data_IF_655164075610
#
_entry.id   IF_655164075610
#
_cell.length_a   1.000
_cell.length_b   1.000
_cell.length_c   1.000
_cell.angle_alpha   90.00
_cell.angle_beta   90.00
_cell.angle_gamma   90.00
#
_symmetry.space_group_name_H-M   'P 1'
#
loop_
_entity.id
_entity.type
_entity.pdbx_description
1 polymer ?
#
# COMPACT_ATOMS: atom_id res chain seq x y z
N UNK A 1 1.93 18.29 16.09
CA UNK A 1 2.49 17.17 16.54
C UNK A 1 2.05 16.22 17.59
N UNK A 2 0.75 15.44 17.52
CA UNK A 2 0.28 14.82 19.01
C UNK A 2 1.01 13.85 20.02
N UNK A 3 2.15 13.46 19.73
CA UNK A 3 3.21 13.35 20.68
C UNK A 3 3.44 11.21 20.16
N UNK A 4 2.62 11.13 19.21
CA UNK A 4 2.75 10.14 18.25
C UNK A 4 4.50 9.94 17.67
N UNK A 5 4.96 8.62 18.16
CA UNK A 5 6.42 8.29 17.48
C UNK A 5 6.35 7.73 16.31
N UNK A 6 5.21 7.12 15.71
CA UNK A 6 4.71 6.20 14.80
C UNK A 6 3.39 6.65 14.38
N UNK A 7 2.59 6.61 13.23
CA UNK A 7 1.68 7.14 12.41
C UNK A 7 0.49 5.91 12.94
N UNK A 8 -0.31 6.48 13.77
CA UNK A 8 -1.53 5.46 14.33
C UNK A 8 -2.19 4.87 13.21
N UNK A 9 -2.89 3.60 13.41
CA UNK A 9 -2.73 2.88 11.99
C UNK A 9 -4.18 3.05 11.48
N UNK A 10 -5.06 3.80 12.28
CA UNK A 10 -6.53 3.87 12.34
C UNK A 10 -7.42 5.37 12.78
N UNK A 11 -6.39 5.77 12.08
CA UNK A 11 -6.98 7.72 12.54
C UNK A 11 -6.66 7.96 11.32
N UNK A 12 -7.05 9.47 11.28
CA UNK A 12 -7.08 10.13 10.02
C UNK A 12 -5.43 11.00 9.82
N UNK A 13 -4.78 10.80 10.25
CA UNK A 13 -3.18 11.27 10.37
C UNK A 13 -2.58 9.70 9.31
N UNK A 14 -3.07 8.70 8.94
CA UNK A 14 -2.44 7.57 8.30
C UNK A 14 -3.42 7.80 6.78
N UNK A 15 -4.92 8.44 6.94
CA UNK A 15 -5.39 8.74 5.44
C UNK A 15 -4.26 9.63 4.08
N UNK A 16 -4.41 8.26 2.95
CA UNK A 16 -3.91 9.29 1.75
C UNK A 16 -4.66 9.60 0.67
N UNK A 17 -4.12 10.77 0.12
CA UNK A 17 -5.35 10.94 -1.14
C UNK A 17 -5.31 9.75 -1.94
N UNK A 18 -6.38 9.06 -2.14
CA UNK A 18 -6.59 8.03 -3.31
C UNK A 18 -5.44 8.42 -4.89
N UNK A 19 -4.74 7.96 -5.05
CA UNK A 19 -3.82 8.18 -6.57
C UNK A 19 -4.87 7.25 -7.66
N UNK A 20 -5.68 6.13 -7.50
CA UNK A 20 -6.02 5.44 -8.30
C UNK A 20 -6.74 6.07 -9.26
N UNK A 21 -7.65 6.68 -9.36
CA UNK A 21 -8.45 7.33 -10.12
C UNK A 21 -7.71 8.06 -10.98
N UNK A 22 -6.82 8.43 -10.82
CA UNK A 22 -5.92 9.46 -11.39
C UNK A 22 -5.61 7.79 -12.63
N UNK A 23 -4.36 7.16 -12.16
CA UNK A 23 -4.07 6.01 -12.46
C UNK A 23 -4.90 5.34 -13.79
N UNK A 24 -6.36 5.34 -13.28
CA UNK A 24 -7.34 4.49 -13.84
C UNK A 24 -7.25 5.89 -15.64
N UNK A 25 -7.53 6.45 -14.89
CA UNK A 25 -7.81 7.54 -16.25
C UNK A 25 -6.62 7.71 -16.86
N UNK A 26 -5.02 7.61 -16.67
CA UNK A 26 -3.82 7.66 -17.44
C UNK A 26 -3.92 6.18 -18.06
N UNK A 27 -3.96 5.22 -17.54
CA UNK A 27 -3.78 4.08 -18.27
C UNK A 27 -5.09 3.65 -19.47
N UNK A 28 -6.00 4.02 -19.17
CA UNK A 28 -7.29 4.40 -20.20
C UNK A 28 -6.84 5.23 -21.54
N UNK A 29 -6.57 6.69 -21.12
CA UNK A 29 -5.91 7.10 -21.93
C UNK A 29 -4.98 6.99 -22.78
N UNK A 30 -3.78 6.39 -22.12
CA UNK A 30 -2.18 5.72 -22.72
C UNK A 30 -2.45 4.27 -23.30
N UNK A 31 -3.16 3.67 -23.19
CA UNK A 31 -3.00 2.41 -23.30
C UNK A 31 -4.33 1.79 -23.80
N UNK A 32 -5.31 2.13 -23.65
CA UNK A 32 -7.00 1.49 -23.27
C UNK A 32 -7.49 1.83 -24.92
N UNK A 33 -8.38 0.87 -25.11
CA UNK A 33 -9.38 0.38 -26.39
C UNK A 33 -10.44 1.51 -26.47
N UNK A 34 -10.93 1.06 -24.92
CA UNK A 34 -12.12 1.25 -24.71
C UNK A 34 -12.54 2.59 -23.85
N UNK A 35 -13.10 3.60 -24.46
CA UNK A 35 -13.52 4.71 -23.48
C UNK A 35 -13.48 4.79 -21.89
N UNK A 36 -13.52 5.46 -20.76
CA UNK A 36 -13.34 5.18 -19.32
C UNK A 36 -15.06 4.77 -19.07
N UNK A 37 -15.60 5.72 -19.44
CA UNK A 37 -17.07 5.67 -19.09
C UNK A 37 -17.64 4.31 -19.44
N UNK A 38 -17.34 3.52 -20.70
CA UNK A 38 -17.52 2.04 -21.19
C UNK A 38 -16.94 0.89 -20.03
N UNK A 39 -15.75 1.35 -19.79
CA UNK A 39 -15.12 0.55 -18.66
C UNK A 39 -15.44 0.18 -17.04
N UNK A 40 -15.87 1.70 -17.10
CA UNK A 40 -16.92 1.67 -15.37
C UNK A 40 -18.34 1.33 -15.43
N UNK A 41 -18.71 1.08 -16.78
CA UNK A 41 -20.23 1.04 -16.51
C UNK A 41 -20.78 -0.08 -16.37
N UNK A 42 -19.98 -1.52 -15.63
CA UNK A 42 -20.55 -3.11 -14.80
C UNK A 42 -19.74 -2.22 -13.67
N UNK A 43 -19.18 -1.60 -13.19
CA UNK A 43 -18.84 -1.63 -11.96
C UNK A 43 -20.00 -0.51 -11.39
N UNK A 44 -20.08 0.61 -11.93
CA UNK A 44 -21.07 1.59 -11.50
C UNK A 44 -22.55 0.79 -11.77
N UNK A 45 -22.78 -0.16 -12.53
CA UNK A 45 -24.24 -1.12 -12.51
C UNK A 45 -24.27 -2.18 -11.14
N UNK A 46 -23.29 -2.68 -11.23
CA UNK A 46 -22.82 -3.44 -9.81
C UNK A 46 -23.11 -2.24 -8.38
N UNK A 47 -22.42 -1.67 -8.34
CA UNK A 47 -22.33 -0.84 -7.04
C UNK A 47 -24.10 -0.03 -6.92
N UNK A 48 -24.94 -0.13 -8.12
CA UNK A 48 -26.15 0.42 -7.80
C UNK A 48 -27.13 -0.53 -7.66
N UNK A 49 -26.79 -1.31 -8.55
CA UNK A 49 -28.38 -2.78 -8.36
C UNK A 49 -27.44 -3.60 -7.56
N UNK A 50 -26.74 -3.47 -6.85
CA UNK A 50 -25.75 -4.50 -5.29
C UNK A 50 -25.46 -5.82 -5.85
N UNK A 51 -24.66 -6.40 -5.25
CA UNK A 51 -23.78 -7.98 -5.54
C UNK A 51 -24.54 -8.78 -4.34
N UNK A 52 -24.39 -9.90 -4.20
CA UNK A 52 -24.58 -10.89 -3.94
C UNK A 52 -23.24 -11.22 -2.87
N UNK A 53 -23.33 -11.37 -1.83
CA UNK A 53 -22.36 -11.65 -1.08
C UNK A 53 -21.35 -12.82 -0.78
N UNK A 54 -20.16 -13.33 -1.28
CA UNK A 54 -19.54 -14.46 -1.42
C UNK A 54 -19.53 -14.90 -0.17
N UNK A 55 -18.91 -16.09 0.22
CA UNK A 55 -18.63 -16.86 1.50
C UNK A 55 -17.70 -16.11 2.16
N UNK A 56 -16.88 -15.87 1.35
CA UNK A 56 -15.59 -15.69 2.23
C UNK A 56 -15.63 -14.20 2.96
N UNK A 57 -16.30 -13.13 1.49
CA UNK A 57 -16.25 -11.75 2.10
C UNK A 57 -17.39 -11.58 3.44
N UNK A 58 -18.54 -12.56 3.54
CA UNK A 58 -19.44 -12.55 4.47
C UNK A 58 -18.50 -12.85 6.02
N UNK A 59 -17.94 -13.79 5.73
CA UNK A 59 -17.14 -14.30 7.19
C UNK A 59 -16.36 -13.29 7.24
N UNK A 60 -15.13 -12.86 6.82
CA UNK A 60 -14.26 -11.53 6.84
C UNK A 60 -15.10 -10.34 7.22
N UNK A 61 -16.36 -9.91 6.57
CA UNK A 61 -16.92 -8.51 6.99
C UNK A 61 -17.69 -8.77 8.54
N UNK A 62 -17.82 -9.69 8.79
CA UNK A 62 -18.83 -10.12 10.06
C UNK A 62 -17.13 -9.91 11.35
N UNK A 63 -16.15 -10.35 10.97
CA UNK A 63 -15.00 -10.49 12.09
C UNK A 63 -14.56 -9.05 12.15
N UNK A 64 -14.73 -8.26 11.28
CA UNK A 64 -14.41 -6.88 10.94
C UNK A 64 -15.22 -5.46 11.40
N UNK A 65 -16.25 -5.99 11.81
CA UNK A 65 -17.80 -4.91 12.16
C UNK A 65 -17.30 -4.25 13.51
N UNK A 66 -16.47 -4.42 14.08
CA UNK A 66 -16.00 -3.99 15.32
C UNK A 66 -14.79 -2.42 15.31
N UNK A 67 -14.49 -2.87 13.89
CA UNK A 67 -13.55 -1.90 13.27
C UNK A 67 -13.95 -0.88 12.37
N UNK A 68 -14.96 -0.90 11.95
CA UNK A 68 -16.11 0.32 11.41
C UNK A 68 -16.27 1.30 12.98
N UNK A 69 -16.00 2.39 12.22
CA UNK A 69 -16.36 3.77 12.42
C UNK A 69 -17.58 4.41 12.51
N UNK A 70 -17.99 5.25 13.31
CA UNK A 70 -19.72 6.11 13.37
C UNK A 70 -19.95 6.09 11.62
N UNK A 71 -19.78 6.87 10.44
CA UNK A 71 -19.90 7.05 9.41
C UNK A 71 -20.00 5.75 8.72
N UNK A 72 -18.75 5.01 8.72
CA UNK A 72 -18.30 3.70 7.91
C UNK A 72 -19.36 2.56 8.15
N UNK A 73 -20.13 2.46 9.24
CA UNK A 73 -21.29 1.41 10.28
C UNK A 73 -22.36 1.99 9.64
N UNK A 74 -22.82 3.04 9.07
CA UNK A 74 -23.32 3.27 8.58
C UNK A 74 -23.39 3.01 6.60
N UNK A 75 -22.45 3.12 5.97
CA UNK A 75 -22.34 2.48 5.03
C UNK A 75 -22.20 1.39 4.22
N UNK A 76 -21.81 0.24 5.63
CA UNK A 76 -21.39 -0.60 5.81
C UNK A 76 -21.69 -2.03 6.19
N UNK A 77 -22.64 -1.37 6.69
CA UNK A 77 -23.49 -2.37 7.37
C UNK A 77 -25.27 -2.14 6.99
N UNK A 78 -25.89 -3.52 7.10
CA UNK A 78 -27.23 -3.75 6.73
C UNK A 78 -28.25 -3.98 7.86
N UNK A 79 -28.86 -2.83 8.57
CA UNK A 79 -29.67 -3.03 9.81
C UNK A 79 -28.68 -3.33 10.89
N UNK A 80 -27.43 -2.69 11.00
CA UNK A 80 -26.65 -2.42 11.99
C UNK A 80 -25.34 -3.69 12.17
N UNK A 81 -25.85 -4.86 10.93
CA UNK A 81 -25.12 -6.03 10.94
C UNK A 81 -24.12 -6.03 9.38
N UNK A 82 -23.47 -7.07 9.80
CA UNK A 82 -22.33 -7.75 8.49
C UNK A 82 -23.50 -8.18 7.48
N UNK A 83 -23.22 -7.70 6.46
CA UNK A 83 -24.68 -8.60 5.02
C UNK A 83 -23.96 -10.21 5.19
N UNK A 84 -25.41 -10.79 5.33
CA UNK A 84 -24.88 -12.23 5.37
C UNK A 84 -24.68 -12.63 3.27
N UNK A 85 -24.00 -13.94 3.55
CA UNK A 85 -24.02 -14.95 2.46
C UNK A 85 -25.41 -14.97 0.98
N UNK A 86 -24.75 -14.68 0.31
CA UNK A 86 -26.22 -13.78 -0.50
C UNK A 86 -26.72 -13.04 -0.67
N UNK A 87 -26.45 -12.11 0.26
CA UNK A 87 -27.15 -10.78 0.59
C UNK A 87 -26.90 -9.67 -0.25
N UNK A 88 -27.88 -9.42 -1.01
CA UNK A 88 -27.34 -8.26 -2.19
C UNK A 88 -26.68 -7.43 -0.81
N UNK A 89 -25.91 -6.31 -1.46
CA UNK A 89 -25.16 -5.47 -1.00
C UNK A 89 -24.93 -4.67 -2.11
N UNK A 90 -25.42 -3.22 -1.86
CA UNK A 90 -25.31 -2.32 -2.76
C UNK A 90 -24.80 -1.08 -2.30
N UNK A 91 -24.39 -0.15 -2.93
CA UNK A 91 -23.08 1.31 -2.82
C UNK A 91 -23.72 2.34 -3.27
N UNK A 92 -24.35 2.87 -3.26
CA UNK A 92 -25.24 3.75 -4.39
C UNK A 92 -24.12 5.45 -4.16
N UNK A 93 -23.90 5.84 -3.24
CA UNK A 93 -22.41 6.16 -2.95
C UNK A 93 -21.37 6.50 -4.20
N UNK A 94 -21.07 5.20 -3.57
CA UNK A 94 -20.06 4.72 -4.55
C UNK A 94 -20.20 4.81 -6.39
N UNK A 95 -21.56 4.14 -6.55
CA UNK A 95 -21.71 4.11 -7.65
C UNK A 95 -21.78 6.05 -8.62
N UNK A 96 -22.27 6.94 -7.72
CA UNK A 96 -22.41 8.28 -7.60
C UNK A 96 -21.21 9.19 -8.15
N UNK A 97 -20.14 8.76 -7.39
CA UNK A 97 -18.52 8.70 -7.56
C UNK A 97 -18.41 8.09 -8.98
N UNK A 98 -18.32 7.06 -8.88
CA UNK A 98 -17.85 6.26 -10.46
C UNK A 98 -18.73 7.02 -11.49
N UNK A 99 -20.05 7.42 -11.56
CA UNK A 99 -20.42 7.87 -12.60
C UNK A 99 -20.05 9.47 -12.81
N UNK A 100 -19.46 10.20 -11.70
CA UNK A 100 -18.90 11.94 -12.29
C UNK A 100 -17.46 10.80 -12.72
N UNK A 101 -16.49 10.14 -12.40
CA UNK A 101 -15.36 9.87 -12.94
C UNK A 101 -15.63 9.41 -14.23
N UNK A 102 -16.73 8.40 -14.71
CA UNK A 102 -16.87 8.25 -16.29
C UNK A 102 -16.95 9.63 -17.12
N UNK A 103 -18.19 10.56 -16.85
CA UNK A 103 -18.44 12.04 -17.16
C UNK A 103 -17.46 12.73 -17.25
N UNK A 104 -16.61 13.04 -16.54
CA UNK A 104 -15.72 14.34 -15.82
C UNK A 104 -13.72 13.74 -15.82
N UNK A 105 -13.84 12.31 -15.97
CA UNK A 105 -12.54 11.85 -15.80
C UNK A 105 -12.10 12.31 -14.33
N UNK A 106 -10.57 12.75 -14.45
CA UNK A 106 -9.72 13.11 -13.01
C UNK A 106 -10.32 14.29 -12.48
N UNK A 107 -11.16 14.97 -12.87
CA UNK A 107 -11.88 16.61 -12.16
C UNK A 107 -13.31 15.92 -11.62
N UNK A 108 -13.72 15.02 -12.13
CA UNK A 108 -15.00 14.26 -11.29
C UNK A 108 -14.59 13.80 -9.57
N UNK A 109 -13.55 13.78 -9.60
CA UNK A 109 -12.63 12.83 -8.19
C UNK A 109 -12.07 13.65 -7.04
N UNK A 110 -10.97 14.92 -7.96
CA UNK A 110 -9.81 15.53 -7.33
C UNK A 110 -10.81 16.70 -7.03
N UNK A 111 -11.89 17.16 -7.70
CA UNK A 111 -12.01 18.36 -7.84
C UNK A 111 -13.49 18.47 -7.30
N UNK A 112 -14.33 19.50 -7.12
CA UNK A 112 -16.04 19.63 -7.06
C UNK A 112 -16.87 19.10 -6.05
N UNK A 113 -17.72 18.54 -5.79
CA UNK A 113 -18.43 17.86 -4.87
C UNK A 113 -17.49 16.69 -4.10
N UNK A 114 -17.17 15.66 -5.23
CA UNK A 114 -16.70 14.65 -4.41
C UNK A 114 -15.40 14.97 -3.61
N UNK A 115 -14.28 15.88 -4.22
CA UNK A 115 -13.10 16.48 -3.21
C UNK A 115 -13.88 17.32 -2.07
N UNK A 116 -14.85 18.24 -2.16
CA UNK A 116 -15.06 18.88 -1.01
C UNK A 116 -16.18 17.56 0.21
N UNK A 117 -16.60 16.60 -0.08
CA UNK A 117 -17.23 15.41 0.96
C UNK A 117 -15.94 14.73 1.30
N UNK A 118 -15.23 14.26 0.68
CA UNK A 118 -13.87 13.97 0.89
C UNK A 118 -13.15 14.70 1.91
N UNK A 119 -12.81 15.94 1.68
CA UNK A 119 -11.79 17.08 2.34
C UNK A 119 -12.90 17.59 3.77
N UNK A 120 -14.06 17.26 3.66
CA UNK A 120 -15.03 17.52 5.15
C UNK A 120 -15.30 16.76 5.79
N UNK A 121 -15.23 15.50 5.32
CA UNK A 121 -15.02 14.13 5.98
C UNK A 121 -13.95 14.11 6.75
N UNK A 122 -12.88 14.18 6.68
CA UNK A 122 -11.56 14.29 7.16
C UNK A 122 -10.93 15.17 7.87
N UNK A 123 -11.58 16.65 7.47
CA UNK A 123 -11.67 17.76 8.29
C UNK A 123 -12.33 17.73 9.68
N UNK A 124 -13.81 16.85 9.98
CA UNK A 124 -14.74 16.52 10.47
C UNK A 124 -13.84 15.64 11.74
N UNK A 125 -12.84 14.30 10.97
CA UNK A 125 -12.45 13.89 11.79
C UNK A 125 -10.74 14.34 12.44
N UNK A 126 -10.79 15.71 12.12
CA UNK A 126 -9.46 16.16 12.87
C UNK A 126 -8.10 16.32 11.28
N UNK A 127 -8.41 15.77 10.13
CA UNK A 127 -7.32 15.95 9.59
C UNK A 127 -6.98 17.22 8.61
N UNK A 128 -5.79 17.16 8.16
CA UNK A 128 -5.38 18.35 7.94
C UNK A 128 -5.33 18.68 6.76
N UNK A 129 -6.02 17.74 5.86
CA UNK A 129 -6.26 17.63 3.88
C UNK A 129 -6.80 19.12 3.76
N UNK A 130 -6.60 19.75 2.09
CA UNK A 130 -7.36 20.65 1.97
C UNK A 130 -7.90 20.12 0.23
N UNK A 131 -8.59 21.05 -0.13
CA UNK A 131 -8.80 20.81 -1.49
C UNK A 131 -7.82 20.90 -2.63
N UNK A 132 -6.91 21.64 -2.44
CA UNK A 132 -5.60 22.21 -2.97
C UNK A 132 -4.64 20.38 -3.39
N UNK A 133 -4.45 20.17 -2.04
CA UNK A 133 -3.81 18.33 -1.83
C UNK A 133 -4.92 17.76 -2.72
N UNK A 134 -6.25 17.58 -3.17
CA UNK A 134 -6.64 16.85 -3.71
C UNK A 134 -7.00 17.09 -5.15
N UNK A 135 -6.86 18.52 -5.96
CA UNK A 135 -6.23 18.98 -6.87
C UNK A 135 -5.24 18.75 -7.46
N UNK A 136 -3.99 18.49 -6.42
CA UNK A 136 -2.60 18.37 -6.92
C UNK A 136 -2.11 17.08 -7.69
N UNK A 137 -3.37 16.55 -6.77
CA UNK A 137 -2.88 14.80 -6.94
C UNK A 137 -2.57 14.11 -8.13
N UNK A 138 -1.47 13.80 -8.82
CA UNK A 138 -1.27 13.32 -9.77
C UNK A 138 -0.22 11.65 -9.83
N UNK A 139 -0.30 10.54 -11.15
CA UNK A 139 0.16 9.83 -11.21
C UNK A 139 1.14 10.22 -12.32
N UNK A 140 2.53 9.73 -11.60
CA UNK A 140 3.49 9.85 -13.00
C UNK A 140 4.26 8.35 -13.04
N UNK A 141 4.61 8.05 -14.58
CA UNK A 141 5.15 6.66 -14.81
C UNK A 141 7.03 7.15 -14.18
N UNK A 142 6.86 5.99 -13.28
CA UNK A 142 8.69 5.70 -13.13
C UNK A 142 9.58 4.75 -13.92
N UNK A 143 10.56 4.39 -13.37
CA UNK A 143 11.34 3.56 -13.90
C UNK A 143 11.13 2.20 -12.72
N UNK A 144 10.76 1.03 -13.15
CA UNK A 144 10.76 -0.32 -12.35
C UNK A 144 11.82 -0.75 -11.75
N UNK A 145 12.15 -1.29 -10.42
CA UNK A 145 13.38 -1.74 -9.88
C UNK A 145 13.39 -3.05 -10.34
N UNK A 146 14.28 -3.90 -10.17
CA UNK A 146 14.68 -5.26 -10.61
C UNK A 146 15.03 -5.67 -10.40
N UNK A 147 15.27 -7.13 -9.82
CA UNK A 147 15.73 -8.44 -9.40
C UNK A 147 15.95 -9.36 -10.08
N UNK A 148 16.84 -10.32 -9.97
CA UNK A 148 16.71 -11.30 -10.65
C UNK A 148 16.52 -12.42 -10.16
N UNK A 149 16.35 -13.81 -10.06
CA UNK A 149 15.46 -14.84 -9.05
C UNK A 149 15.67 -16.12 -10.02
N UNK A 150 16.63 -16.86 -10.01
CA UNK A 150 16.83 -18.19 -10.47
C UNK A 150 16.71 -17.75 -12.55
N UNK A 151 16.96 -16.98 -12.83
CA UNK A 151 16.69 -16.83 -14.40
C UNK A 151 15.52 -15.79 -14.87
N UNK A 152 14.77 -15.51 -13.76
CA UNK A 152 13.62 -14.82 -13.89
C UNK A 152 13.55 -13.22 -13.48
N UNK A 153 13.52 -12.44 -14.19
CA UNK A 153 13.43 -11.13 -13.76
C UNK A 153 12.19 -10.31 -12.82
N UNK A 154 12.09 -9.74 -12.02
CA UNK A 154 11.31 -9.45 -11.10
C UNK A 154 11.35 -7.58 -10.97
N UNK A 155 9.79 -7.13 -11.44
CA UNK A 155 9.72 -5.86 -12.04
C UNK A 155 8.81 -5.51 -10.62
N UNK A 156 9.72 -4.32 -9.87
CA UNK A 156 8.72 -3.64 -8.84
C UNK A 156 8.33 -1.86 -9.06
N UNK A 157 7.59 -2.00 -8.57
CA UNK A 157 6.70 -0.33 -8.44
C UNK A 157 8.14 0.46 -7.67
N UNK A 158 8.69 1.83 -8.07
CA UNK A 158 9.68 2.49 -7.45
C UNK A 158 8.98 2.95 -6.18
N UNK A 159 10.20 3.21 -5.22
CA UNK A 159 9.11 4.10 -3.97
C UNK A 159 8.48 5.30 -4.38
N UNK A 160 7.40 5.78 -3.32
CA UNK A 160 6.81 4.60 -2.22
C UNK A 160 6.44 3.32 -2.03
N UNK A 161 5.88 2.91 -3.18
CA UNK A 161 5.33 1.27 -3.24
C UNK A 161 6.91 0.50 -2.35
N UNK A 162 6.10 -0.68 -1.68
CA UNK A 162 7.06 -1.71 -1.24
C UNK A 162 7.68 -2.82 -1.71
N UNK A 163 7.48 -2.40 -3.03
CA UNK A 163 8.21 -3.45 -4.24
C UNK A 163 10.04 -3.98 -4.01
N UNK A 164 10.33 -2.78 -3.27
CA UNK A 164 12.03 -3.03 -3.09
C UNK A 164 12.36 -3.97 -2.08
N UNK A 165 11.05 -3.71 -0.57
CA UNK A 165 11.30 -5.55 0.38
C UNK A 165 11.06 -6.57 -0.65
N UNK A 166 10.31 -6.59 -1.40
CA UNK A 166 10.61 -8.30 -1.87
C UNK A 166 11.46 -7.97 -3.15
N UNK A 167 12.19 -7.21 -4.10
CA UNK A 167 13.23 -7.35 -4.51
C UNK A 167 14.64 -7.93 -3.26
N UNK A 168 14.61 -6.99 -2.35
CA UNK A 168 15.62 -7.44 -1.11
C UNK A 168 15.24 -8.64 -1.20
N UNK A 169 14.25 -9.43 0.00
CA UNK A 169 13.98 -10.76 0.13
C UNK A 169 14.32 -12.11 -1.24
N UNK A 170 14.39 -11.47 -2.23
CA UNK A 170 14.62 -12.55 -3.65
C UNK A 170 16.22 -12.33 -3.39
N UNK A 171 17.09 -11.36 -3.16
CA UNK A 171 18.12 -11.06 -3.45
C UNK A 171 18.72 -11.88 -2.12
N UNK A 172 18.41 -11.92 -0.96
CA UNK A 172 18.83 -13.10 0.01
C UNK A 172 18.60 -14.05 0.03
N UNK A 173 17.30 -14.41 -0.73
CA UNK A 173 17.09 -15.83 -0.55
C UNK A 173 17.89 -16.72 -1.95
N UNK A 174 18.66 -15.76 -2.87
CA UNK A 174 19.63 -16.17 -3.17
C UNK A 174 21.04 -16.80 -2.94
N UNK A 175 21.04 -16.85 -1.71
CA UNK A 175 22.31 -17.40 -0.62
C UNK A 175 22.00 -18.55 -0.04
N UNK A 176 20.47 -19.07 -0.55
CA UNK A 176 20.09 -20.03 0.27
C UNK A 176 19.75 -21.30 -1.16
N UNK A 177 19.73 -22.74 -0.69
CA UNK A 177 19.20 -23.70 -1.39
C UNK A 177 18.11 -23.91 -1.53
N UNK A 178 16.90 -23.18 -1.75
CA UNK A 178 15.40 -22.96 -0.91
C UNK A 178 14.92 -24.20 -2.01
N UNK A 179 15.39 -24.58 -2.96
CA UNK A 179 15.06 -25.83 -3.95
C UNK A 179 14.95 -27.56 -2.61
N UNK A 180 16.23 -27.18 -2.51
CA UNK A 180 16.34 -28.08 -1.75
C UNK A 180 15.64 -28.61 -0.12
N UNK A 181 15.43 -27.41 0.01
CA UNK A 181 14.42 -27.56 1.27
C UNK A 181 13.15 -27.70 1.28
N UNK A 182 12.12 -28.76 2.32
CA UNK A 182 10.86 -28.76 1.89
C UNK A 182 9.69 -27.74 1.82
N UNK A 183 9.11 -27.72 1.05
CA UNK A 183 7.89 -26.66 0.85
C UNK A 183 7.26 -26.03 2.31
N UNK A 184 7.17 -26.99 2.94
CA UNK A 184 7.04 -26.52 4.13
C UNK A 184 7.46 -27.23 5.24
N UNK A 185 8.56 -27.36 5.31
CA UNK A 185 9.24 -27.69 5.87
C UNK A 185 10.40 -26.44 7.15
N UNK A 186 10.59 -26.90 8.35
CA UNK A 186 10.79 -25.95 9.26
C UNK A 186 11.89 -24.86 8.95
N UNK A 187 12.94 -26.04 8.18
CA UNK A 187 14.14 -24.98 8.07
C UNK A 187 13.92 -23.96 7.12
N UNK A 188 12.96 -24.21 5.84
CA UNK A 188 12.21 -23.41 4.93
C UNK A 188 11.74 -22.00 5.95
N UNK A 189 10.67 -22.15 6.63
CA UNK A 189 10.02 -21.77 7.29
C UNK A 189 11.06 -20.26 8.14
N UNK A 190 11.95 -20.89 8.52
CA UNK A 190 12.57 -19.91 9.33
C UNK A 190 13.39 -19.56 8.70
N UNK A 191 14.22 -19.69 7.54
CA UNK A 191 14.98 -19.03 6.88
C UNK A 191 13.71 -18.00 5.58
N UNK A 192 12.54 -17.68 5.54
CA UNK A 192 11.86 -17.03 4.74
C UNK A 192 11.47 -16.27 5.60
N UNK A 193 11.06 -16.61 7.15
CA UNK A 193 11.12 -15.50 7.97
C UNK A 193 11.62 -15.40 8.56
N UNK A 194 13.20 -15.50 8.95
CA UNK A 194 14.25 -14.29 9.56
C UNK A 194 14.64 -13.47 8.32
N UNK A 195 14.91 -13.73 6.86
CA UNK A 195 14.44 -12.93 5.20
C UNK A 195 13.85 -11.94 5.81
N UNK A 196 12.61 -11.84 5.59
CA UNK A 196 11.47 -11.37 6.05
C UNK A 196 11.23 -10.29 6.99
N UNK A 197 11.82 -10.67 8.12
CA UNK A 197 12.29 -9.33 9.09
C UNK A 197 13.46 -8.08 8.81
N UNK A 198 14.34 -8.97 9.04
CA UNK A 198 15.50 -8.14 8.25
C UNK A 198 14.92 -7.07 6.69
N UNK A 199 14.29 -8.00 5.69
CA UNK A 199 13.70 -6.84 4.81
C UNK A 199 12.70 -6.02 5.50
N UNK A 200 12.24 -6.46 6.18
CA UNK A 200 10.71 -5.01 6.84
C UNK A 200 11.38 -4.05 7.90
N UNK A 201 12.87 -4.05 8.29
CA UNK A 201 13.80 -3.48 9.01
C UNK A 201 14.06 -2.34 8.00
N UNK A 202 14.79 -2.78 6.80
CA UNK A 202 15.26 -1.80 6.35
C UNK A 202 14.08 -1.42 5.23
N UNK A 203 12.81 -1.97 4.89
CA UNK A 203 11.65 -1.13 4.57
C UNK A 203 11.36 0.06 5.45
N UNK A 204 11.51 -0.32 6.78
CA UNK A 204 10.86 0.85 7.88
C UNK A 204 11.95 1.90 7.96
N UNK A 205 13.43 1.62 7.02
CA UNK A 205 13.92 2.63 7.36
C UNK A 205 14.80 3.77 6.07
N UNK A 206 14.17 2.96 4.77
CA UNK A 206 14.38 3.67 3.36
C UNK A 206 13.56 3.53 2.73
N UNK A 207 12.44 3.07 2.87
CA UNK A 207 11.11 3.44 1.86
C UNK A 207 10.63 4.50 2.37
N UNK A 208 10.00 5.66 2.01
CA UNK A 208 9.39 7.08 1.97
C UNK A 208 8.82 7.40 0.66
N UNK A 209 8.45 8.44 0.82
CA UNK A 209 8.49 8.60 -0.50
C UNK A 209 9.29 9.40 -1.83
N UNK A 210 9.22 8.92 -2.91
CA UNK A 210 9.99 9.09 -3.82
C UNK A 210 11.33 9.99 -3.78
N UNK A 211 10.61 11.22 -3.89
CA UNK A 211 11.65 12.49 -3.63
C UNK A 211 12.65 12.59 -2.54
N UNK A 212 12.45 11.44 -1.55
CA UNK A 212 12.85 11.58 -0.18
C UNK A 212 13.62 10.27 -0.02
N UNK A 213 12.82 9.37 -0.82
CA UNK A 213 13.95 7.93 -0.74
C UNK A 213 15.02 7.72 -1.10
N UNK A 214 16.14 8.29 -0.78
CA UNK A 214 17.57 8.43 -1.60
C UNK A 214 18.31 7.01 -1.76
N UNK A 215 18.12 6.00 -1.19
CA UNK A 215 18.71 4.98 -0.70
C UNK A 215 18.06 3.50 -1.32
N UNK A 216 17.10 4.00 -2.15
CA UNK A 216 16.55 2.32 -2.34
C UNK A 216 17.27 1.60 -3.42
N UNK A 217 18.12 1.80 -3.86
CA UNK A 217 19.41 1.43 -4.49
C UNK A 217 19.74 0.59 -4.01
N UNK A 218 20.72 1.27 -2.85
CA UNK A 218 21.51 0.39 -1.84
C UNK A 218 20.73 -0.61 -1.25
N UNK A 219 19.57 0.05 -1.08
CA UNK A 219 18.75 -1.47 0.01
C UNK A 219 18.32 -2.79 -0.82
N UNK A 220 18.40 -2.48 -2.31
CA UNK A 220 18.15 -4.01 -3.45
C UNK A 220 19.47 -4.08 -3.66
N UNK A 221 20.29 -3.47 -2.97
CA UNK A 221 21.57 -4.12 -4.36
C UNK A 221 22.43 -5.46 -3.48
N UNK A 222 22.89 -6.34 -4.39
CA UNK A 222 23.43 -7.73 -4.05
C UNK A 222 24.34 -7.67 -2.78
N UNK A 223 24.93 -6.65 -2.37
CA UNK A 223 26.04 -6.41 -1.38
C UNK A 223 25.25 -6.41 0.03
N UNK A 224 23.99 -5.63 -0.45
CA UNK A 224 23.72 -5.29 1.42
C UNK A 224 22.81 -6.76 1.54
N UNK A 225 22.05 -7.64 0.66
CA UNK A 225 21.43 -8.62 0.66
C UNK A 225 22.67 -9.78 1.18
N UNK A 226 23.98 -10.05 0.45
CA UNK A 226 25.06 -10.53 1.08
C UNK A 226 26.03 -10.30 2.61
N UNK A 227 25.23 -9.22 2.91
CA UNK A 227 25.80 -8.78 4.53
C UNK A 227 24.39 -9.06 5.05
N UNK A 228 23.47 -8.56 4.98
CA UNK A 228 22.25 -9.11 5.81
C UNK A 228 21.89 -10.71 6.04
N UNK A 229 22.30 -11.54 5.33
CA UNK A 229 22.25 -12.84 5.35
C UNK A 229 23.01 -13.78 5.93
N UNK A 230 24.27 -12.94 6.65
CA UNK A 230 25.25 -13.16 7.51
C UNK A 230 25.00 -13.13 8.91
N UNK A 231 23.40 -12.02 9.40
CA UNK A 231 23.06 -12.21 10.56
C UNK A 231 22.21 -13.04 10.91
N UNK A 232 21.41 -13.79 10.07
CA UNK A 232 20.58 -15.12 10.13
C UNK A 232 21.32 -16.42 10.90
N UNK A 233 21.22 -16.74 11.99
CA UNK A 233 21.42 -17.84 12.26
C UNK A 233 19.90 -18.58 11.92
N UNK A 234 20.99 -20.11 11.67
CA UNK A 234 19.73 -21.32 10.82
C UNK A 234 19.32 -22.00 12.05
N UNK A 235 19.97 -21.94 13.55
CA UNK A 235 19.38 -22.51 14.68
C UNK A 235 18.57 -21.74 15.47
N UNK A 236 18.55 -20.28 15.20
CA UNK A 236 18.03 -19.43 15.90
C UNK A 236 17.23 -18.45 15.97
N UNK A 237 15.72 -18.20 15.89
CA UNK A 237 15.44 -17.07 15.59
C UNK A 237 15.55 -15.69 16.06
N UNK A 238 15.73 -15.03 15.35
CA UNK A 238 16.20 -13.63 15.54
C UNK A 238 15.34 -12.62 16.42
N UNK A 239 15.66 -12.29 17.43
CA UNK A 239 14.39 -11.97 18.33
C UNK A 239 14.22 -10.85 18.54
N UNK A 240 15.49 -9.52 17.71
CA UNK A 240 14.40 -8.22 17.80
C UNK A 240 15.45 -8.24 16.17
N UNK A 241 15.02 -7.59 15.26
CA UNK A 241 15.36 -7.37 14.11
C UNK A 241 15.55 -5.74 13.98
N UNK A 242 15.58 -5.23 14.92
CA UNK A 242 15.31 -3.40 14.28
C UNK A 242 16.72 -3.02 15.25
N UNK A 243 17.40 -2.18 13.84
CA UNK A 243 18.36 -1.78 13.36
C UNK A 243 19.58 -2.78 13.35
N UNK A 244 19.16 -3.80 13.13
CA UNK A 244 20.47 -4.59 12.60
C UNK A 244 20.19 -4.02 10.89
N UNK A 245 19.49 -3.93 9.88
CA UNK A 245 20.05 -3.23 9.04
C UNK A 245 20.64 -2.19 8.46
N UNK A 246 20.73 -0.91 9.72
CA UNK A 246 21.14 0.01 10.09
C UNK A 246 22.84 -0.39 10.02
N UNK A 247 23.23 -1.21 10.41
CA UNK A 247 24.93 -1.59 10.58
C UNK A 247 26.00 -1.75 9.82
N UNK A 248 24.73 -1.83 8.73
CA UNK A 248 24.87 -2.36 7.30
C UNK A 248 25.18 -1.06 6.40
N UNK A 249 24.00 0.27 7.02
CA UNK A 249 24.06 1.03 6.27
C UNK A 249 24.86 2.09 6.42
N UNK A 250 26.04 1.97 7.88
CA UNK A 250 26.61 3.13 8.38
C UNK A 250 27.61 4.08 7.62
N UNK A 251 27.98 3.40 6.64
CA UNK A 251 28.68 4.38 5.22
C UNK A 251 27.64 5.94 4.98
N UNK A 252 27.27 6.07 5.22
CA UNK A 252 26.15 7.36 4.92
C UNK A 252 25.60 9.00 5.81
N UNK A 253 26.33 9.61 6.08
CA UNK A 253 25.76 10.76 6.58
C UNK A 253 24.49 11.38 6.04
N UNK A 254 23.12 11.03 7.27
CA UNK A 254 22.12 11.93 7.07
C UNK A 254 22.27 13.53 7.88
N UNK A 255 22.47 14.49 7.47
CA UNK A 255 22.18 15.85 7.67
C UNK A 255 21.21 16.23 8.18
N UNK A 256 20.38 16.41 8.96
CA UNK A 256 18.78 16.96 9.07
C UNK A 256 19.42 18.36 10.08
N UNK A 257 19.61 19.74 9.19
CA UNK A 257 19.42 20.77 10.06
C UNK A 257 18.16 21.29 9.57
N UNK A 258 18.24 21.59 10.84
CA UNK A 258 16.68 22.36 11.47
C UNK A 258 16.75 24.22 11.69
N UNK A 259 16.68 24.84 11.31
CA UNK A 259 17.06 26.28 11.72
C UNK A 259 15.90 26.74 12.68
N UNK A 260 15.94 27.74 13.04
CA UNK A 260 14.40 28.60 14.43
C UNK A 260 13.31 28.87 13.38
N UNK A 261 13.73 28.60 12.03
CA UNK A 261 12.47 28.90 11.45
C UNK A 261 11.62 27.35 10.77
N UNK A 262 12.39 26.25 11.03
CA UNK A 262 11.95 25.09 10.93
C UNK A 262 11.73 24.76 9.50
#
# INVERSE_FOLDING_TARGET
EEGHSVIPLRRVESVRIPGEVYGFGTLAKDFGTLPLNDSLAPAIHYARAGVPVAPKVAFDWAQNTQALQTSAREKYLIAGAAPKLGQLFAAPGQAAVLERVAAEGRDGFYTGAVAEDMQASLRAAGGCHTLEDFAATKSTYGTPLRASYKGVEMLEHPANGQGATALLMLNMMKHFDMASMAPFGTERAHIEAEISKLAYDARNRFIADGDYASRVDHMIAPETAAQLVRLIDPNRAMADPHGLSEAIHKDTIYITVVDKNR
#
